data_IF_497259730067
#
_entry.id   IF_497259730067
#
_cell.length_a   1.000
_cell.length_b   1.000
_cell.length_c   1.000
_cell.angle_alpha   90.00
_cell.angle_beta   90.00
_cell.angle_gamma   90.00
#
_symmetry.space_group_name_H-M   'P 1'
#
loop_
_entity.id
_entity.type
_entity.pdbx_description
1 polymer ?
#
# COMPACT_ATOMS: atom_id res chain seq x y z
N UNK A 1 -7.13 20.33 10.78
CA UNK A 1 -5.89 19.19 10.65
C UNK A 1 -5.00 20.13 10.15
N UNK A 2 -3.71 18.91 10.72
CA UNK A 2 -2.59 19.56 10.49
C UNK A 2 -1.99 19.10 9.40
N UNK A 3 -1.38 19.62 8.62
CA UNK A 3 -0.30 19.19 7.28
C UNK A 3 -0.13 17.97 7.35
N UNK A 4 0.25 17.63 8.30
CA UNK A 4 1.25 16.06 8.46
C UNK A 4 -0.17 15.11 8.43
N UNK A 5 -1.49 15.14 8.88
CA UNK A 5 -2.22 14.37 8.88
C UNK A 5 -3.26 14.23 7.43
N UNK A 6 -3.54 15.64 6.58
CA UNK A 6 -3.49 15.57 5.27
C UNK A 6 -2.39 14.53 4.28
N UNK A 7 -1.36 14.68 5.03
CA UNK A 7 -0.39 14.31 4.50
C UNK A 7 -0.26 12.24 4.10
N UNK A 8 -0.47 12.23 5.69
CA UNK A 8 -0.79 10.61 6.17
C UNK A 8 -2.05 10.34 5.54
N UNK A 9 -3.37 11.10 5.26
CA UNK A 9 -4.76 10.93 4.79
C UNK A 9 -4.15 10.21 3.09
N UNK A 10 -3.59 11.31 2.54
CA UNK A 10 -2.97 10.78 0.71
C UNK A 10 -1.91 9.30 1.11
N UNK A 11 -1.18 9.46 1.38
CA UNK A 11 -0.51 8.13 1.92
C UNK A 11 -0.91 7.24 2.12
N UNK A 12 -2.37 6.83 2.63
CA UNK A 12 -3.47 5.60 3.12
C UNK A 12 -4.25 5.79 2.02
N UNK A 13 -4.73 6.33 1.42
CA UNK A 13 -4.94 6.17 0.34
C UNK A 13 -4.31 5.65 -0.86
N UNK A 14 -2.90 5.76 -1.20
CA UNK A 14 -2.38 5.39 -2.19
C UNK A 14 -1.52 3.98 -1.82
N UNK A 15 -1.43 3.72 -0.63
CA UNK A 15 -1.80 2.35 0.06
C UNK A 15 -2.99 1.55 -0.52
N UNK A 16 -4.19 1.75 -0.24
CA UNK A 16 -5.27 1.70 -0.58
C UNK A 16 -5.73 1.01 -1.82
N UNK A 17 -5.29 1.87 -2.87
CA UNK A 17 -5.13 1.96 -4.63
C UNK A 17 -4.38 0.81 -4.82
N UNK A 18 -2.96 0.92 -4.40
CA UNK A 18 -2.37 -0.62 -5.22
C UNK A 18 -2.50 -1.94 -4.25
N UNK A 19 -3.70 -1.75 -2.87
CA UNK A 19 -4.10 -3.34 -2.55
C UNK A 19 -5.17 -3.25 -3.38
N UNK A 20 -6.07 -2.78 -3.87
CA UNK A 20 -7.05 -2.69 -4.72
C UNK A 20 -6.51 -3.60 -6.20
N UNK A 21 -5.36 -2.73 -6.70
CA UNK A 21 -4.96 -3.58 -8.11
C UNK A 21 -4.42 -5.18 -7.24
N UNK A 22 -3.64 -5.04 -6.48
CA UNK A 22 -2.99 -6.26 -6.35
C UNK A 22 -4.34 -7.34 -6.08
N UNK A 23 -5.11 -7.22 -5.52
CA UNK A 23 -6.28 -7.59 -5.09
C UNK A 23 -7.08 -7.92 -6.54
N UNK A 24 -7.57 -7.10 -7.34
CA UNK A 24 -7.88 -7.34 -8.65
C UNK A 24 -7.09 -8.32 -9.74
N UNK A 25 -5.89 -7.97 -9.44
CA UNK A 25 -4.86 -9.53 -10.28
C UNK A 25 -4.79 -10.49 -9.63
N UNK A 26 -5.03 -10.82 -8.10
CA UNK A 26 -5.51 -11.94 -7.16
C UNK A 26 -6.61 -12.69 -8.10
N UNK A 27 -7.20 -12.03 -8.06
CA UNK A 27 -8.71 -12.25 -8.42
C UNK A 27 -9.16 -13.00 -10.19
N UNK A 28 -8.00 -12.12 -11.05
CA UNK A 28 -7.75 -12.85 -12.17
C UNK A 28 -7.11 -14.17 -12.42
N UNK A 29 -6.16 -14.67 -11.44
CA UNK A 29 -5.29 -15.54 -11.42
C UNK A 29 -6.17 -16.63 -10.92
N UNK A 30 -7.45 -16.11 -10.19
CA UNK A 30 -8.44 -17.57 -9.00
C UNK A 30 -8.94 -17.79 -10.30
N UNK A 31 -9.28 -16.82 -11.49
CA UNK A 31 -10.37 -17.49 -12.66
C UNK A 31 -9.85 -18.20 -13.26
N UNK A 32 -8.24 -18.47 -12.96
CA UNK A 32 -7.88 -19.42 -14.04
C UNK A 32 -7.45 -18.68 -15.37
N UNK A 33 -7.18 -17.21 -16.14
CA UNK A 33 -6.51 -16.83 -16.45
C UNK A 33 -4.69 -17.24 -17.03
N UNK A 34 -4.31 -17.03 -17.94
CA UNK A 34 -3.27 -16.96 -17.95
C UNK A 34 -2.57 -15.96 -17.59
N UNK A 35 -1.16 -16.11 -16.57
CA UNK A 35 -0.56 -15.31 -15.78
C UNK A 35 0.59 -14.28 -16.90
N UNK A 36 0.22 -13.24 -17.04
CA UNK A 36 1.38 -12.46 -17.32
C UNK A 36 2.37 -12.40 -16.45
N UNK A 37 3.83 -12.75 -16.98
CA UNK A 37 4.76 -12.48 -16.37
C UNK A 37 5.07 -11.31 -15.42
N UNK A 38 4.94 -10.50 -16.46
CA UNK A 38 5.29 -9.19 -16.04
C UNK A 38 3.78 -8.72 -15.36
N UNK A 39 2.72 -8.70 -15.37
CA UNK A 39 1.61 -8.14 -14.20
C UNK A 39 2.06 -9.26 -13.41
N UNK A 40 2.81 -10.16 -13.15
CA UNK A 40 3.15 -11.06 -12.22
C UNK A 40 4.38 -10.04 -11.13
N UNK A 41 5.14 -10.00 -12.12
CA UNK A 41 6.12 -8.98 -11.05
C UNK A 41 6.44 -7.88 -11.36
N UNK A 42 4.85 -7.07 -11.25
CA UNK A 42 4.59 -5.40 -11.19
C UNK A 42 3.77 -6.07 -9.48
N UNK A 43 2.85 -6.80 -9.64
CA UNK A 43 2.22 -7.17 -8.43
C UNK A 43 2.78 -7.94 -7.26
N UNK A 44 3.98 -8.36 -7.39
CA UNK A 44 4.71 -8.63 -5.87
C UNK A 44 5.92 -7.51 -5.95
N UNK A 45 6.11 -6.82 -7.24
CA UNK A 45 6.74 -5.67 -7.05
C UNK A 45 5.55 -4.84 -5.63
N UNK A 46 4.75 -4.19 -6.58
CA UNK A 46 3.60 -3.78 -5.56
C UNK A 46 3.44 -4.31 -4.13
N UNK A 47 3.17 -5.58 -3.73
CA UNK A 47 3.01 -5.83 -2.63
C UNK A 47 4.44 -5.71 -1.45
N UNK A 48 5.89 -5.75 -2.26
CA UNK A 48 7.26 -4.87 -1.76
C UNK A 48 6.63 -3.79 -1.15
N UNK A 49 6.15 -2.55 -2.01
CA UNK A 49 5.74 -1.56 -1.76
C UNK A 49 5.13 -1.15 -0.89
N UNK A 50 4.07 -1.73 -0.89
CA UNK A 50 2.83 -1.83 0.18
C UNK A 50 3.44 -2.04 1.89
N UNK A 51 4.11 -3.27 1.79
CA UNK A 51 4.76 -2.99 3.00
C UNK A 51 5.51 -2.54 3.68
N UNK A 52 6.78 -1.99 2.60
CA UNK A 52 7.56 -0.45 2.79
C UNK A 52 7.06 0.41 3.71
N UNK A 53 5.68 0.78 2.76
CA UNK A 53 4.54 1.89 2.95
C UNK A 53 4.25 1.73 4.10
N UNK A 54 3.48 1.15 4.39
CA UNK A 54 3.13 0.49 5.68
C UNK A 54 3.99 0.64 7.08
N UNK A 55 5.31 0.45 6.65
CA UNK A 55 6.29 0.13 7.86
C UNK A 55 6.95 1.77 8.32
N UNK A 56 6.76 2.78 7.11
CA UNK A 56 6.94 4.07 7.11
C UNK A 56 5.81 5.05 7.37
N UNK A 57 4.58 4.60 7.44
CA UNK A 57 3.48 4.96 7.65
C UNK A 57 3.62 4.88 9.14
N UNK A 58 3.67 3.78 9.88
CA UNK A 58 4.05 2.95 11.27
C UNK A 58 5.02 3.88 11.74
N UNK A 59 6.25 4.51 11.82
CA UNK A 59 7.15 4.82 11.64
C UNK A 59 6.69 6.61 11.89
N UNK A 60 6.22 7.29 11.67
CA UNK A 60 5.63 8.67 11.42
C UNK A 60 4.34 8.23 12.47
N UNK A 61 3.06 7.91 12.46
CA UNK A 61 2.74 7.65 13.88
C UNK A 61 3.35 7.59 14.90
N UNK A 62 4.07 6.39 14.89
CA UNK A 62 4.57 6.15 16.64
C UNK A 62 5.49 8.14 16.74
N UNK A 63 5.87 9.09 15.80
CA UNK A 63 6.64 9.85 15.85
C UNK A 63 6.28 11.05 16.10
N UNK A 64 4.26 10.54 15.97
CA UNK A 64 3.41 11.75 15.88
C UNK A 64 2.82 11.62 17.38
N UNK A 65 2.55 9.87 17.61
CA UNK A 65 2.15 9.85 19.58
C UNK A 65 3.10 9.81 20.65
N UNK A 66 4.92 10.44 20.28
CA UNK A 66 5.74 10.20 21.42
C UNK A 66 5.72 11.98 21.28
N UNK A 67 5.05 12.92 20.24
CA UNK A 67 4.87 13.99 20.53
C UNK A 67 3.83 14.49 21.20
N UNK A 68 2.87 13.80 21.64
CA UNK A 68 1.49 14.30 21.85
C UNK A 68 2.10 13.88 23.74
N UNK A 69 2.58 12.87 23.65
CA UNK A 69 2.96 12.83 25.14
C UNK A 69 3.94 13.26 26.17
#
# INVERSE_FOLDING_TARGET
MSVATKDLEGAIDSIGDRVGEICEFLADLESGQPVDAEALAEAQHDCRNVTQSMTSLKRVVNRIEARKG
#
